data_IF_836621586001
#
_entry.id   IF_836621586001
#
_cell.length_a   1.000
_cell.length_b   1.000
_cell.length_c   1.000
_cell.angle_alpha   90.00
_cell.angle_beta   90.00
_cell.angle_gamma   90.00
#
_symmetry.space_group_name_H-M   'P 1'
#
loop_
_entity.id
_entity.type
_entity.pdbx_description
1 polymer ?
#
# COMPACT_ATOMS: atom_id res chain seq x y z
N UNK A 1 14.21 -2.33 -5.70
CA UNK A 1 13.35 -2.17 -7.07
C UNK A 1 13.56 -1.28 -8.07
N UNK A 2 13.10 -1.29 -9.03
CA UNK A 2 12.99 -0.05 -9.97
C UNK A 2 12.07 0.83 -9.88
N UNK A 3 12.85 1.98 -9.56
CA UNK A 3 11.79 3.22 -9.10
C UNK A 3 10.64 3.10 -10.68
N UNK A 4 9.42 3.72 -10.74
CA UNK A 4 8.58 4.22 -11.36
C UNK A 4 9.27 5.22 -11.82
N UNK A 5 9.45 5.18 -13.38
CA UNK A 5 10.14 6.36 -14.20
C UNK A 5 9.25 6.99 -15.18
N UNK A 6 8.97 8.54 -15.14
CA UNK A 6 8.15 9.28 -15.84
C UNK A 6 8.91 10.37 -17.09
N UNK A 7 8.58 10.24 -18.12
CA UNK A 7 9.00 11.50 -18.76
C UNK A 7 8.17 12.74 -19.44
N UNK A 8 8.63 13.83 -18.56
CA UNK A 8 8.13 15.08 -19.03
C UNK A 8 7.84 15.37 -20.46
N UNK A 9 7.07 15.53 -21.10
CA UNK A 9 7.50 15.99 -22.78
C UNK A 9 6.05 16.95 -22.59
N UNK A 10 6.53 18.15 -23.24
CA UNK A 10 6.04 19.72 -23.17
C UNK A 10 7.08 20.37 -24.26
N UNK A 11 6.38 21.74 -24.69
CA UNK A 11 7.13 23.35 -24.16
C UNK A 11 7.72 23.41 -22.91
N UNK A 12 8.86 23.39 -22.36
CA UNK A 12 9.24 24.00 -21.37
C UNK A 12 8.82 25.57 -20.95
N UNK A 13 9.07 26.54 -21.44
CA UNK A 13 8.64 27.92 -21.30
C UNK A 13 7.47 28.04 -20.79
N UNK A 14 6.26 27.15 -21.23
CA UNK A 14 4.97 27.53 -20.70
C UNK A 14 4.62 26.85 -19.80
N UNK A 15 5.28 25.51 -19.61
CA UNK A 15 5.62 25.05 -18.23
C UNK A 15 6.31 24.84 -17.03
N UNK A 16 7.05 25.85 -17.40
CA UNK A 16 8.31 25.89 -16.54
C UNK A 16 7.97 25.73 -14.97
N UNK A 17 7.22 26.10 -14.35
CA UNK A 17 6.58 26.07 -13.36
C UNK A 17 6.20 24.63 -12.82
N UNK A 18 5.14 24.83 -13.49
CA UNK A 18 4.53 23.58 -13.72
C UNK A 18 5.54 21.85 -13.57
N UNK A 19 6.00 21.95 -14.93
CA UNK A 19 7.04 21.06 -14.95
C UNK A 19 8.08 20.54 -13.40
N UNK A 20 8.35 21.86 -13.22
CA UNK A 20 9.22 22.21 -11.82
C UNK A 20 8.69 21.58 -10.59
N UNK A 21 7.02 21.53 -10.51
CA UNK A 21 5.98 21.04 -9.56
C UNK A 21 5.87 19.77 -9.66
N UNK A 22 5.51 19.37 -11.08
CA UNK A 22 5.39 17.75 -11.35
C UNK A 22 6.83 16.72 -11.07
N UNK A 23 8.08 17.78 -11.10
CA UNK A 23 8.81 16.41 -10.98
C UNK A 23 9.56 16.40 -9.39
N UNK A 24 9.14 17.62 -8.56
CA UNK A 24 9.41 17.82 -7.39
C UNK A 24 8.10 16.57 -6.64
N UNK A 25 6.75 16.56 -7.26
CA UNK A 25 5.91 16.07 -6.38
C UNK A 25 6.30 14.54 -6.67
N UNK A 26 6.33 14.22 -7.94
CA UNK A 26 6.45 12.82 -8.42
C UNK A 26 8.12 12.13 -7.48
N UNK A 27 9.45 12.80 -7.55
CA UNK A 27 10.09 12.59 -6.53
C UNK A 27 9.77 12.47 -5.27
N UNK A 28 8.80 12.98 -4.35
CA UNK A 28 8.69 12.72 -3.27
C UNK A 28 7.73 11.76 -2.98
N UNK A 29 6.96 11.33 -4.22
CA UNK A 29 6.65 9.51 -4.43
C UNK A 29 7.25 8.78 -4.46
N UNK A 30 9.00 9.05 -4.58
CA UNK A 30 10.12 7.88 -4.54
C UNK A 30 9.97 7.55 -6.10
N UNK A 31 9.67 8.53 -6.95
CA UNK A 31 9.95 7.94 -8.49
C UNK A 31 10.80 8.60 -9.34
N UNK A 32 11.04 7.94 -10.27
CA UNK A 32 12.36 9.17 -11.18
C UNK A 32 12.00 9.70 -12.30
N UNK A 33 11.97 11.10 -12.90
CA UNK A 33 11.62 11.70 -13.62
C UNK A 33 12.46 12.12 -14.78
N UNK A 34 12.12 11.90 -15.82
CA UNK A 34 12.95 12.53 -17.00
C UNK A 34 12.53 13.82 -17.31
N UNK A 35 13.51 14.78 -17.26
CA UNK A 35 12.85 16.16 -17.73
C UNK A 35 14.21 17.32 -18.10
N UNK A 36 14.28 17.45 -19.35
CA UNK A 36 15.23 17.59 -19.88
C UNK A 36 16.08 18.94 -20.11
N UNK A 37 15.60 19.73 -19.43
CA UNK A 37 15.57 21.13 -18.95
C UNK A 37 16.54 20.57 -17.67
N UNK A 38 16.57 19.93 -16.50
CA UNK A 38 17.09 19.30 -15.58
C UNK A 38 18.86 18.86 -15.85
N UNK A 39 19.35 19.73 -14.35
CA UNK A 39 20.63 19.09 -14.97
C UNK A 39 20.90 17.68 -14.37
N UNK A 40 20.22 16.82 -13.86
CA UNK A 40 19.89 15.51 -13.15
C UNK A 40 19.52 14.48 -14.76
N UNK A 41 19.28 14.91 -16.10
CA UNK A 41 18.82 14.20 -17.22
C UNK A 41 19.79 13.46 -17.57
N UNK A 42 20.00 12.40 -17.98
CA UNK A 42 21.04 11.58 -18.53
C UNK A 42 21.34 11.82 -19.90
N UNK A 43 21.86 12.21 -20.22
CA UNK A 43 22.58 13.05 -22.06
C UNK A 43 23.99 11.90 -21.94
N UNK A 44 23.47 11.55 -22.93
CA UNK A 44 24.73 11.37 -23.96
C UNK A 44 25.31 12.47 -24.06
N UNK A 45 26.65 12.43 -23.98
CA UNK A 45 27.77 14.00 -24.61
C UNK A 45 27.80 13.73 -26.56
N UNK A 46 27.73 12.45 -26.70
CA UNK A 46 28.38 12.22 -27.71
C UNK A 46 26.88 11.88 -29.19
N UNK A 47 25.14 12.88 -28.78
CA UNK A 47 24.53 12.66 -29.32
C UNK A 47 23.74 13.74 -29.21
N UNK A 48 22.78 13.81 -30.35
CA UNK A 48 22.29 15.01 -30.44
C UNK A 48 21.12 15.46 -29.32
N UNK A 49 20.73 16.63 -28.59
CA UNK A 49 20.03 16.64 -27.31
C UNK A 49 18.73 16.18 -27.80
N UNK A 50 17.63 16.56 -28.92
CA UNK A 50 16.63 15.31 -29.37
C UNK A 50 16.68 13.56 -29.51
N UNK A 51 17.84 13.20 -29.86
CA UNK A 51 17.77 11.90 -30.36
C UNK A 51 18.31 11.37 -28.86
N UNK A 52 18.66 11.81 -27.69
CA UNK A 52 18.91 11.98 -26.29
C UNK A 52 17.96 11.62 -25.98
N UNK A 53 16.70 12.36 -26.09
CA UNK A 53 15.54 12.89 -25.40
C UNK A 53 14.71 11.23 -25.70
N UNK A 54 14.53 10.99 -27.23
CA UNK A 54 13.88 9.77 -27.76
C UNK A 54 14.47 8.19 -27.15
N UNK A 55 15.56 8.12 -26.90
CA UNK A 55 16.35 7.75 -26.42
C UNK A 55 15.58 7.15 -24.99
N UNK A 56 15.71 8.44 -24.33
CA UNK A 56 15.18 8.70 -22.67
C UNK A 56 13.89 8.03 -22.77
N UNK A 57 13.05 8.21 -23.40
CA UNK A 57 11.44 7.72 -23.38
C UNK A 57 11.65 6.43 -23.41
N UNK A 58 12.43 5.58 -23.78
CA UNK A 58 12.67 3.86 -23.97
C UNK A 58 12.55 3.62 -22.65
N UNK A 59 12.95 4.33 -21.61
CA UNK A 59 13.66 4.02 -20.03
C UNK A 59 12.40 4.50 -19.13
N UNK A 60 11.33 5.24 -19.48
CA UNK A 60 10.57 5.48 -18.69
C UNK A 60 8.99 4.47 -18.92
N UNK A 61 8.40 4.60 -17.87
CA UNK A 61 6.66 3.65 -17.04
C UNK A 61 6.12 4.61 -17.88
N UNK A 62 5.82 5.57 -17.61
CA UNK A 62 4.83 6.48 -18.12
C UNK A 62 5.44 7.63 -19.06
N UNK A 63 4.13 8.39 -20.00
CA UNK A 63 4.64 9.42 -20.67
C UNK A 63 3.75 10.23 -20.15
N UNK A 64 4.35 12.05 -19.73
CA UNK A 64 3.08 12.65 -19.44
C UNK A 64 3.50 13.95 -20.78
N UNK A 65 2.26 13.95 -21.71
CA UNK A 65 2.34 14.91 -22.23
C UNK A 65 1.65 16.71 -21.97
N UNK A 66 1.86 17.53 -21.84
CA UNK A 66 1.39 18.81 -21.40
C UNK A 66 1.51 19.54 -22.94
N UNK A 67 0.21 20.06 -23.24
CA UNK A 67 -0.19 20.67 -24.14
C UNK A 67 -0.11 22.35 -24.23
N UNK A 68 0.27 23.04 -24.23
CA UNK A 68 0.04 24.19 -24.11
C UNK A 68 0.13 25.15 -25.73
N UNK A 69 -0.14 26.31 -25.53
CA UNK A 69 -0.08 27.33 -26.72
C UNK A 69 0.74 27.29 -27.73
N UNK A 70 2.36 27.24 -27.65
CA UNK A 70 3.25 27.12 -28.33
C UNK A 70 3.39 25.88 -28.90
N UNK A 71 3.92 25.90 -30.16
CA UNK A 71 4.15 24.72 -31.16
C UNK A 71 5.95 24.15 -30.23
N UNK A 72 6.90 25.13 -30.03
CA UNK A 72 7.89 24.63 -29.47
C UNK A 72 8.90 25.09 -30.92
N UNK A 73 10.16 24.31 -30.35
CA UNK A 73 11.22 23.77 -31.55
C UNK A 73 10.66 23.03 -32.44
N UNK A 74 11.14 22.94 -33.34
CA UNK A 74 10.97 21.68 -34.78
C UNK A 74 11.64 20.79 -34.82
N UNK A 75 11.52 19.69 -34.82
CA UNK A 75 11.89 18.41 -35.27
C UNK A 75 12.59 18.28 -36.64
N UNK A 76 11.02 18.61 -37.55
CA UNK A 76 11.47 18.61 -38.65
C UNK A 76 10.59 19.74 -39.69
N UNK A 77 11.30 20.91 -39.93
CA UNK A 77 10.32 22.08 -40.28
C UNK A 77 9.58 21.62 -41.91
N UNK A 78 10.27 20.83 -42.23
CA UNK A 78 9.87 20.98 -43.81
C UNK A 78 8.31 19.54 -43.52
N UNK A 79 8.64 19.11 -42.88
CA UNK A 79 7.27 18.00 -42.43
C UNK A 79 6.36 19.11 -40.90
N UNK A 80 6.40 20.09 -41.09
CA UNK A 80 6.17 20.62 -40.04
C UNK A 80 4.99 19.52 -38.39
N UNK A 81 6.91 19.32 -38.63
CA UNK A 81 6.88 18.10 -37.30
C UNK A 81 7.40 18.77 -35.79
N UNK A 82 6.63 19.19 -34.79
CA UNK A 82 7.55 19.53 -33.81
C UNK A 82 8.18 18.39 -32.49
N UNK A 83 9.27 19.20 -31.97
CA UNK A 83 10.06 18.23 -31.22
C UNK A 83 8.73 17.16 -30.17
N UNK A 84 8.01 17.63 -29.33
CA UNK A 84 7.28 17.48 -28.45
C UNK A 84 6.14 16.39 -29.49
N UNK A 85 5.78 16.78 -30.24
CA UNK A 85 5.21 15.72 -31.33
C UNK A 85 5.43 14.33 -32.01
N UNK A 86 6.75 14.77 -32.39
CA UNK A 86 7.92 13.75 -32.55
C UNK A 86 7.84 12.72 -31.07
N UNK A 87 7.73 13.44 -29.86
CA UNK A 87 8.16 12.46 -28.54
C UNK A 87 7.03 11.59 -28.27
N UNK A 88 6.13 12.32 -28.49
CA UNK A 88 4.94 11.66 -28.14
C UNK A 88 4.39 10.39 -29.31
N UNK A 89 4.60 10.48 -30.64
CA UNK A 89 4.96 9.50 -31.46
C UNK A 89 5.35 8.34 -31.29
N UNK A 90 6.66 8.60 -30.59
CA UNK A 90 7.59 7.61 -30.18
C UNK A 90 7.08 6.80 -29.02
N UNK A 91 6.60 7.55 -28.00
CA UNK A 91 5.58 7.17 -27.14
C UNK A 91 4.18 6.47 -27.02
N UNK A 92 3.89 6.79 -28.32
CA UNK A 92 2.65 6.32 -28.57
C UNK A 92 2.98 4.40 -29.25
N UNK A 93 3.92 4.96 -29.73
CA UNK A 93 4.24 3.48 -30.29
C UNK A 93 4.95 2.49 -29.22
N UNK A 94 5.50 2.84 -28.36
CA UNK A 94 5.75 2.25 -26.73
C UNK A 94 4.48 1.83 -25.90
N UNK A 95 3.27 2.30 -26.01
CA UNK A 95 2.38 2.33 -25.53
C UNK A 95 1.51 1.03 -26.01
N UNK A 96 1.46 1.33 -27.44
CA UNK A 96 0.78 0.10 -28.72
C UNK A 96 1.56 -1.09 -28.38
N UNK A 97 2.62 -1.32 -28.14
CA UNK A 97 3.33 -2.19 -27.39
C UNK A 97 3.26 -2.91 -25.83
N UNK A 98 2.57 -1.91 -25.10
CA UNK A 98 2.21 -2.57 -24.14
C UNK A 98 3.66 -2.01 -22.79
N UNK A 99 4.80 -1.18 -23.27
CA UNK A 99 5.88 -1.06 -22.78
C UNK A 99 5.92 0.09 -22.00
N UNK A 100 5.25 1.41 -22.50
CA UNK A 100 4.39 2.68 -21.42
C UNK A 100 3.22 3.04 -21.24
N UNK A 101 2.71 3.54 -20.41
CA UNK A 101 1.43 4.19 -20.91
C UNK A 101 1.60 6.10 -20.55
N UNK A 102 0.56 6.44 -21.19
CA UNK A 102 0.74 7.83 -21.78
C UNK A 102 -0.23 8.08 -20.73
N UNK A 103 -0.15 9.36 -20.40
CA UNK A 103 -1.30 10.78 -19.79
C UNK A 103 -1.06 12.20 -20.23
N UNK A 104 -2.16 12.42 -21.01
CA UNK A 104 -2.03 13.98 -21.91
C UNK A 104 -3.00 14.56 -20.93
N UNK A 105 -2.10 15.79 -21.22
CA UNK A 105 -3.00 17.08 -20.07
C UNK A 105 -2.84 18.29 -21.33
N UNK A 106 -4.18 18.87 -21.40
CA UNK A 106 -4.18 20.02 -22.20
C UNK A 106 -4.71 21.17 -21.62
N UNK A 107 -4.14 22.89 -20.99
CA UNK A 107 -5.20 23.77 -20.68
C UNK A 107 -6.10 23.97 -20.59
N UNK A 108 -7.14 24.39 -19.98
CA UNK A 108 -8.19 25.01 -20.33
C UNK A 108 -8.81 25.46 -21.18
N UNK A 109 -8.02 27.04 -21.30
CA UNK A 109 -7.90 27.99 -22.25
C UNK A 109 -7.86 27.66 -24.02
N UNK A 110 -6.31 26.47 -23.64
CA UNK A 110 -6.27 26.22 -24.53
C UNK A 110 -7.04 25.24 -25.47
N UNK A 111 -7.59 24.06 -24.64
CA UNK A 111 -8.79 23.42 -24.89
C UNK A 111 -10.36 24.17 -25.90
N UNK A 112 -10.31 25.16 -25.23
CA UNK A 112 -11.91 26.21 -25.40
C UNK A 112 -11.24 26.97 -26.20
N UNK A 113 -10.07 27.68 -26.99
CA UNK A 113 -9.77 27.87 -28.03
C UNK A 113 -9.88 26.97 -29.52
N UNK A 114 -9.79 25.22 -29.02
CA UNK A 114 -9.47 24.58 -29.84
C UNK A 114 -11.47 24.45 -30.09
N UNK A 115 -12.02 24.27 -29.27
CA UNK A 115 -13.48 24.19 -29.56
C UNK A 115 -14.09 25.30 -30.33
N UNK A 116 -13.59 26.84 -29.97
CA UNK A 116 -14.03 27.88 -30.81
C UNK A 116 -12.95 28.07 -32.17
N UNK A 117 -12.56 27.32 -32.51
CA UNK A 117 -11.69 27.61 -33.84
C UNK A 117 -12.20 26.38 -34.76
N UNK A 118 -12.86 25.59 -33.76
CA UNK A 118 -13.39 24.35 -34.92
C UNK A 118 -15.13 25.44 -35.29
N UNK A 119 -15.81 25.45 -33.97
CA UNK A 119 -16.66 26.70 -34.16
C UNK A 119 -16.97 27.30 -35.07
N UNK A 120 -16.24 28.14 -34.83
CA UNK A 120 -15.82 29.34 -36.19
C UNK A 120 -15.06 28.86 -37.62
N UNK A 121 -14.44 27.79 -38.00
CA UNK A 121 -14.50 26.89 -38.95
C UNK A 121 -15.45 26.27 -39.74
N UNK A 122 -16.74 26.02 -39.01
CA UNK A 122 -18.05 25.37 -39.43
C UNK A 122 -18.62 26.66 -39.75
N UNK A 123 -18.85 27.58 -39.12
CA UNK A 123 -19.47 29.10 -39.09
C UNK A 123 -19.04 29.25 -40.58
N UNK A 124 -17.92 29.41 -40.75
CA UNK A 124 -17.14 29.94 -42.09
C UNK A 124 -17.60 29.67 -43.17
N UNK A 125 -17.72 28.05 -43.22
CA UNK A 125 -17.83 27.01 -44.33
C UNK A 125 -19.64 27.34 -44.56
N UNK A 126 -20.50 27.96 -43.78
CA UNK A 126 -22.05 28.17 -44.21
C UNK A 126 -21.93 29.80 -44.90
N UNK A 127 -20.55 30.80 -44.37
CA UNK A 127 -20.95 31.66 -44.53
C UNK A 127 -20.58 32.50 -46.11
N UNK A 128 -21.53 33.41 -46.65
CA UNK A 128 -21.50 33.72 -48.24
C UNK A 128 -20.30 34.70 -48.03
N UNK A 129 -18.87 34.21 -47.80
CA UNK A 129 -17.54 34.89 -48.02
C UNK A 129 -16.67 34.11 -48.91
N UNK A 130 -15.55 34.70 -49.88
CA UNK A 130 -15.36 33.86 -50.63
C UNK A 130 -14.24 33.37 -49.99
N UNK A 131 -13.53 32.21 -50.61
CA UNK A 131 -12.03 31.51 -50.01
C UNK A 131 -11.32 31.92 -49.99
N UNK A 132 -10.71 33.14 -50.31
CA UNK A 132 -9.46 33.37 -49.69
C UNK A 132 -9.65 34.50 -48.51
N UNK A 133 -10.90 35.32 -48.30
CA UNK A 133 -11.27 36.02 -46.70
C UNK A 133 -11.47 35.12 -45.87
N UNK A 134 -12.04 34.01 -46.46
CA UNK A 134 -12.48 32.70 -45.58
C UNK A 134 -11.46 32.17 -44.93
N UNK A 135 -10.16 31.71 -46.05
CA UNK A 135 -8.51 31.35 -44.88
C UNK A 135 -7.94 32.47 -44.05
N UNK A 136 -8.34 33.99 -44.49
CA UNK A 136 -7.29 34.67 -44.04
C UNK A 136 -8.05 34.86 -42.48
N UNK A 137 -9.37 35.12 -42.85
CA UNK A 137 -10.36 34.39 -41.01
C UNK A 137 -9.81 33.44 -40.03
N UNK A 138 -10.14 32.05 -41.37
CA UNK A 138 -9.69 30.95 -40.18
C UNK A 138 -8.04 30.99 -39.83
N UNK A 139 -7.22 31.94 -40.22
CA UNK A 139 -5.80 31.99 -40.44
C UNK A 139 -5.44 33.03 -39.54
N UNK A 140 -6.19 33.76 -38.97
CA UNK A 140 -5.84 35.26 -38.20
C UNK A 140 -5.10 34.72 -37.03
N UNK A 141 -4.01 35.41 -37.00
CA UNK A 141 -2.96 34.88 -35.46
C UNK A 141 -4.04 35.84 -34.16
N UNK A 142 -4.59 34.71 -33.60
CA UNK A 142 -4.39 35.01 -31.85
C UNK A 142 -3.49 35.18 -30.83
N UNK A 143 -3.18 36.65 -30.61
CA UNK A 143 -1.87 36.73 -29.63
C UNK A 143 -1.81 36.14 -28.50
N UNK A 144 -2.84 34.60 -28.18
CA UNK A 144 -3.04 33.67 -27.22
C UNK A 144 -2.06 32.52 -27.94
N UNK A 145 -2.21 32.07 -28.97
CA UNK A 145 -2.00 31.45 -29.44
C UNK A 145 -1.03 31.15 -30.80
N UNK A 146 0.56 30.81 -30.80
CA UNK A 146 1.52 30.65 -31.63
C UNK A 146 0.66 30.24 -33.50
N UNK A 147 0.74 29.07 -32.87
CA UNK A 147 0.01 28.37 -34.18
C UNK A 147 -1.60 27.61 -34.19
N UNK A 148 -2.36 28.68 -34.46
CA UNK A 148 -3.68 27.63 -34.23
C UNK A 148 -4.01 26.36 -35.13
N UNK A 149 -3.69 26.50 -36.23
CA UNK A 149 -3.69 25.36 -37.04
C UNK A 149 -3.03 23.80 -36.50
N UNK A 150 -1.57 23.95 -36.01
CA UNK A 150 -0.79 23.42 -35.58
C UNK A 150 -1.28 22.32 -33.94
N UNK A 151 -1.58 23.49 -33.34
CA UNK A 151 -2.19 23.30 -32.07
C UNK A 151 -3.21 22.14 -32.09
N UNK A 152 -4.08 22.58 -33.18
CA UNK A 152 -5.34 21.74 -33.09
C UNK A 152 -5.61 20.76 -33.51
N UNK A 153 -4.36 20.48 -34.61
CA UNK A 153 -3.92 19.11 -34.99
C UNK A 153 -3.69 18.10 -34.33
N UNK A 154 -2.43 19.26 -33.74
CA UNK A 154 -1.82 18.17 -32.64
C UNK A 154 -2.44 17.49 -31.49
N UNK A 155 -3.58 18.06 -30.64
CA UNK A 155 -4.26 17.86 -29.93
C UNK A 155 -5.45 16.88 -31.07
N UNK A 156 -5.66 17.05 -32.00
CA UNK A 156 -6.85 16.07 -32.39
C UNK A 156 -5.77 14.70 -32.76
N UNK A 157 -4.78 14.41 -33.07
CA UNK A 157 -3.60 13.85 -33.20
C UNK A 157 -3.66 13.01 -31.61
N UNK A 158 -3.38 13.28 -30.96
CA UNK A 158 -3.44 12.74 -29.00
C UNK A 158 -4.90 12.27 -29.01
N UNK A 159 -5.83 12.77 -29.18
CA UNK A 159 -6.93 12.76 -29.00
C UNK A 159 -7.53 11.69 -30.20
N UNK A 160 -6.95 11.07 -31.26
CA UNK A 160 -7.05 10.43 -31.82
C UNK A 160 -8.13 9.77 -32.68
N UNK A 161 -8.47 11.03 -32.70
CA UNK A 161 -9.87 11.42 -33.70
C UNK A 161 -10.15 10.17 -34.63
N UNK A 162 -9.14 10.49 -35.53
CA UNK A 162 -9.28 9.70 -36.38
C UNK A 162 -9.08 8.13 -36.37
N UNK A 163 -8.33 7.60 -35.94
CA UNK A 163 -8.20 6.09 -35.51
C UNK A 163 -9.65 5.54 -34.43
N UNK A 164 -10.62 6.67 -33.57
CA UNK A 164 -10.87 6.88 -32.61
C UNK A 164 -12.60 6.33 -34.09
N UNK A 165 -12.59 7.18 -35.35
CA UNK A 165 -13.31 7.04 -35.96
C UNK A 165 -13.26 6.38 -37.24
N UNK A 166 -12.23 5.62 -37.33
CA UNK A 166 -12.22 4.59 -38.61
C UNK A 166 -12.41 3.29 -37.51
N UNK A 167 -12.00 3.15 -36.13
CA UNK A 167 -12.80 1.84 -35.26
C UNK A 167 -14.39 1.77 -35.21
N UNK A 168 -14.70 2.60 -35.19
CA UNK A 168 -15.97 2.59 -35.14
C UNK A 168 -17.11 2.28 -36.39
N UNK A 169 -16.08 2.26 -37.74
CA UNK A 169 -16.44 2.12 -39.06
C UNK A 169 -16.22 0.75 -39.30
N UNK A 170 -15.44 0.00 -38.24
CA UNK A 170 -15.10 -1.54 -38.08
C UNK A 170 -13.62 -1.52 -38.64
N UNK A 171 -12.88 -0.56 -39.12
CA UNK A 171 -11.41 -0.41 -39.54
C UNK A 171 -10.72 -0.02 -38.38
N UNK A 172 -9.89 -1.54 -38.04
CA UNK A 172 -8.89 -1.48 -36.85
C UNK A 172 -9.46 -1.29 -35.55
N UNK A 173 -8.70 -1.72 -34.34
CA UNK A 173 -9.09 -1.47 -32.98
C UNK A 173 -9.41 0.09 -32.69
N UNK A 174 -10.02 0.41 -31.18
CA UNK A 174 -9.90 1.29 -30.62
C UNK A 174 -8.57 2.04 -30.06
N UNK A 175 -7.94 2.98 -30.21
CA UNK A 175 -6.90 3.76 -29.81
C UNK A 175 -6.98 3.40 -28.25
N UNK A 176 -5.57 3.18 -27.88
CA UNK A 176 -5.43 3.36 -26.31
C UNK A 176 -4.64 4.47 -25.51
N UNK A 177 -4.65 5.01 -24.56
CA UNK A 177 -4.00 6.26 -24.27
C UNK A 177 -4.39 7.53 -24.79
N UNK A 178 -5.31 7.92 -25.67
CA UNK A 178 -6.06 8.46 -26.41
C UNK A 178 -6.97 9.59 -24.95
N UNK A 179 -6.79 9.58 -24.19
CA UNK A 179 -7.57 10.45 -23.02
C UNK A 179 -6.76 11.58 -22.77
N UNK A 180 -7.75 12.75 -23.05
CA UNK A 180 -6.95 14.27 -22.59
C UNK A 180 -7.52 14.80 -21.52
N UNK A 181 -6.96 14.98 -20.38
CA UNK A 181 -7.16 15.58 -19.05
C UNK A 181 -7.02 16.76 -19.17
N UNK A 182 -8.35 17.60 -19.48
CA UNK A 182 -8.56 19.02 -19.39
C UNK A 182 -8.50 19.45 -17.94
N UNK A 183 -7.03 20.45 -17.62
CA UNK A 183 -6.79 21.15 -16.60
C UNK A 183 -7.02 22.64 -16.65
N UNK A 184 -7.44 23.35 -15.45
CA UNK A 184 -7.19 24.49 -14.72
C UNK A 184 -5.66 24.45 -13.85
N UNK A 185 -6.05 24.04 -13.23
CA UNK A 185 -5.16 24.10 -11.48
C UNK A 185 -3.78 23.36 -11.68
N UNK A 186 -3.06 23.07 -10.73
CA UNK A 186 -1.94 22.15 -10.42
C UNK A 186 -2.71 21.03 -9.99
N UNK A 187 -3.49 21.11 -9.33
CA UNK A 187 -4.66 20.13 -8.38
C UNK A 187 -4.78 18.30 -9.23
N UNK A 188 -5.30 19.03 -10.48
CA UNK A 188 -6.16 18.20 -11.39
C UNK A 188 -5.10 17.29 -12.06
N UNK A 189 -3.72 17.96 -12.19
CA UNK A 189 -2.31 17.01 -12.39
C UNK A 189 -2.24 16.51 -11.68
N UNK A 190 -2.39 16.57 -10.60
CA UNK A 190 -1.32 15.54 -9.76
C UNK A 190 -2.76 14.50 -9.16
N UNK A 191 -3.60 14.80 -9.35
CA UNK A 191 -4.75 13.68 -8.57
C UNK A 191 -4.72 12.95 -10.03
N UNK A 192 -4.57 13.59 -11.16
CA UNK A 192 -4.27 11.97 -12.33
C UNK A 192 -3.14 11.52 -12.16
N UNK A 193 -2.07 12.24 -12.12
CA UNK A 193 -0.51 11.64 -12.06
C UNK A 193 -0.50 10.56 -10.44
N UNK A 194 -1.39 11.16 -9.14
CA UNK A 194 -1.53 10.44 -8.25
C UNK A 194 -2.13 8.56 -8.49
N UNK A 195 -2.94 8.94 -9.09
CA UNK A 195 -3.92 7.67 -9.50
C UNK A 195 -3.26 6.71 -10.15
N UNK A 196 -1.88 7.10 -10.66
CA UNK A 196 -1.06 6.61 -11.89
C UNK A 196 -0.09 5.63 -10.80
N UNK A 197 0.37 6.13 -10.00
CA UNK A 197 1.87 6.09 -8.91
C UNK A 197 1.23 5.40 -7.57
N UNK A 198 1.73 4.16 -7.51
CA UNK A 198 1.39 3.00 -6.79
C UNK A 198 -0.61 2.86 -6.44
N UNK A 199 -0.93 2.10 -7.70
CA UNK A 199 -2.29 2.61 -7.79
C UNK A 199 -2.69 3.34 -6.58
N UNK A 200 -2.52 4.64 -7.08
CA UNK A 200 -3.45 5.84 -6.05
C UNK A 200 -2.66 5.81 -4.15
N UNK A 201 -2.14 4.80 -3.70
CA UNK A 201 -1.43 4.51 -2.86
C UNK A 201 -0.30 6.04 -2.81
N UNK A 202 0.16 6.15 -1.46
CA UNK A 202 1.32 7.00 -1.29
C UNK A 202 2.37 6.10 -1.19
N UNK A 203 3.33 6.78 -1.52
CA UNK A 203 5.00 5.79 -1.77
C UNK A 203 5.00 5.54 -0.78
N UNK A 204 5.04 6.33 0.37
CA UNK A 204 5.26 6.14 1.91
C UNK A 204 4.90 4.92 2.33
N UNK A 205 3.36 4.84 2.24
CA UNK A 205 2.23 3.99 2.38
C UNK A 205 2.71 2.89 1.96
N UNK A 206 2.97 2.57 0.50
CA UNK A 206 2.97 1.71 -0.28
C UNK A 206 4.17 0.68 0.09
N UNK A 207 6.07 1.84 0.85
CA UNK A 207 6.63 1.36 1.13
C UNK A 207 6.69 0.52 2.21
N UNK A 208 5.84 0.83 2.94
CA UNK A 208 5.59 1.03 4.49
C UNK A 208 4.69 -0.51 4.94
N UNK A 209 3.57 -0.63 3.99
CA UNK A 209 3.02 -1.83 3.75
C UNK A 209 4.05 -3.05 3.50
N UNK A 210 4.66 -3.15 2.70
CA UNK A 210 5.71 -4.02 1.97
C UNK A 210 6.97 -4.16 3.51
N UNK A 211 7.32 -3.70 4.09
CA UNK A 211 7.89 -3.70 5.04
C UNK A 211 7.22 -4.51 6.14
N UNK A 212 6.21 -4.23 6.69
CA UNK A 212 5.11 -4.79 7.26
C UNK A 212 4.88 -6.17 6.82
N UNK A 213 4.29 -6.26 5.76
CA UNK A 213 3.93 -7.56 4.98
C UNK A 213 5.55 -8.57 5.44
N UNK A 214 6.59 -8.19 4.61
CA UNK A 214 7.60 -8.57 4.85
C UNK A 214 8.23 -9.37 6.68
N UNK A 215 7.74 -8.59 7.54
CA UNK A 215 8.03 -8.17 8.85
C UNK A 215 7.42 -9.78 9.72
N UNK A 216 5.50 -9.66 8.82
CA UNK A 216 5.08 -10.28 9.16
C UNK A 216 4.68 -11.77 8.48
N UNK A 217 5.47 -12.02 7.60
CA UNK A 217 6.01 -13.54 6.90
C UNK A 217 7.26 -14.31 7.46
N UNK A 218 8.39 -13.25 8.42
CA UNK A 218 8.95 -13.91 8.69
C UNK A 218 8.27 -14.17 10.23
N UNK A 219 7.42 -13.08 11.22
CA UNK A 219 7.23 -13.91 12.15
C UNK A 219 6.42 -15.33 12.41
N UNK A 220 5.68 -15.27 10.99
CA UNK A 220 4.54 -16.53 10.74
C UNK A 220 6.05 -17.48 10.43
N UNK A 221 7.19 -17.40 9.64
CA UNK A 221 8.14 -18.93 9.53
C UNK A 221 9.12 -18.95 10.67
N UNK A 222 8.84 -17.92 11.71
CA UNK A 222 9.71 -18.82 12.98
C UNK A 222 8.19 -18.87 13.57
N UNK A 223 7.11 -18.50 13.40
CA UNK A 223 6.05 -19.63 14.68
C UNK A 223 5.39 -20.14 13.91
N UNK A 224 5.47 -20.90 12.71
CA UNK A 224 4.65 -21.96 11.58
C UNK A 224 5.27 -23.21 11.88
N UNK A 225 4.92 -24.05 11.68
CA UNK A 225 6.03 -25.94 12.33
C UNK A 225 5.47 -26.30 11.39
N UNK A 226 7.09 -26.79 10.43
CA UNK A 226 7.16 -27.32 9.71
C UNK A 226 7.50 -28.83 9.85
N UNK A 227 6.65 -29.70 9.22
CA UNK A 227 6.55 -31.42 8.94
C UNK A 227 6.56 -31.65 7.43
N UNK A 228 7.32 -32.97 7.61
CA UNK A 228 7.52 -33.85 6.54
C UNK A 228 6.98 -33.37 5.08
N UNK A 229 5.60 -32.81 4.81
CA UNK A 229 4.61 -32.97 3.64
C UNK A 229 4.08 -31.34 3.75
N UNK A 230 4.62 -30.43 4.47
CA UNK A 230 4.44 -28.94 4.18
C UNK A 230 4.71 -27.71 5.92
N UNK A 231 4.10 -26.68 6.06
CA UNK A 231 3.63 -26.09 7.46
C UNK A 231 2.42 -26.44 7.57
N UNK A 232 2.14 -26.80 9.08
CA UNK A 232 1.14 -26.91 9.67
C UNK A 232 1.28 -25.28 11.18
N UNK A 233 -0.18 -24.75 11.46
CA UNK A 233 -0.51 -24.13 12.60
C UNK A 233 -0.13 -25.13 13.39
N UNK A 234 0.24 -24.84 14.89
CA UNK A 234 0.25 -25.02 15.72
C UNK A 234 -1.45 -24.81 16.66
N UNK A 235 -2.23 -24.54 15.96
CA UNK A 235 -3.59 -24.55 16.94
C UNK A 235 -4.44 -25.85 16.53
N UNK A 236 -4.65 -26.86 15.98
CA UNK A 236 -5.42 -27.86 16.16
C UNK A 236 -4.42 -28.62 17.06
N UNK A 237 -3.35 -28.81 17.64
CA UNK A 237 -2.84 -29.64 18.36
C UNK A 237 -2.90 -28.95 19.64
N UNK A 238 -2.69 -27.41 19.64
CA UNK A 238 -2.71 -26.79 21.41
C UNK A 238 -4.52 -27.05 21.54
N UNK A 239 -5.54 -26.73 20.82
CA UNK A 239 -6.68 -26.80 21.03
C UNK A 239 -7.04 -28.28 21.53
N UNK A 240 -6.69 -29.42 20.94
CA UNK A 240 -7.16 -30.89 20.95
C UNK A 240 -6.54 -31.36 22.83
N UNK A 241 -5.39 -30.84 22.69
CA UNK A 241 -4.49 -31.11 23.67
C UNK A 241 -5.47 -30.50 25.27
N UNK A 242 -5.51 -29.25 24.85
CA UNK A 242 -6.57 -28.16 26.07
C UNK A 242 -8.13 -29.01 26.26
N UNK A 243 -8.56 -28.91 25.44
CA UNK A 243 -10.00 -29.70 25.54
C UNK A 243 -10.18 -31.40 25.79
N UNK A 244 -8.95 -31.79 25.96
CA UNK A 244 -8.80 -32.96 26.52
C UNK A 244 -8.18 -32.87 28.19
N UNK A 245 -7.12 -32.02 28.67
CA UNK A 245 -6.69 -31.82 29.79
C UNK A 245 -6.65 -30.49 30.30
N UNK A 246 -8.27 -30.15 30.59
CA UNK A 246 -8.52 -29.01 30.85
C UNK A 246 -8.57 -28.54 32.11
N UNK A 247 -7.82 -27.12 32.48
CA UNK A 247 -7.54 -26.54 33.19
C UNK A 247 -8.97 -26.06 34.08
N UNK A 248 -9.03 -26.40 35.18
CA UNK A 248 -10.73 -25.43 35.80
C UNK A 248 -10.75 -25.43 37.13
N UNK A 249 -11.20 -24.61 37.53
CA UNK A 249 -11.19 -23.51 39.10
C UNK A 249 -11.08 -24.90 39.99
N UNK A 250 -11.64 -26.18 39.79
CA UNK A 250 -11.32 -26.89 40.87
C UNK A 250 -10.07 -28.10 40.62
N UNK A 251 -9.78 -28.55 39.19
CA UNK A 251 -8.54 -28.73 39.05
C UNK A 251 -7.07 -27.81 39.16
N UNK A 252 -7.34 -26.89 38.86
CA UNK A 252 -5.78 -25.61 39.28
C UNK A 252 -5.72 -25.85 40.94
N UNK A 253 -6.78 -26.58 41.72
CA UNK A 253 -6.26 -26.49 42.96
C UNK A 253 -5.30 -27.75 43.79
N UNK A 254 -5.19 -28.89 42.47
CA UNK A 254 -4.32 -30.20 42.67
C UNK A 254 -3.26 -29.79 42.43
N UNK A 255 -2.47 -30.35 42.96
CA UNK A 255 -0.68 -30.51 43.01
C UNK A 255 -0.45 -31.19 41.67
N UNK A 256 -1.39 -31.97 40.83
CA UNK A 256 -0.66 -33.11 39.70
C UNK A 256 -2.00 -32.97 39.33
N UNK A 257 -1.62 -33.16 37.26
CA UNK A 257 -2.64 -33.50 36.57
C UNK A 257 -1.83 -34.79 35.69
N UNK A 258 -2.62 -35.94 35.67
CA UNK A 258 -2.28 -36.85 34.56
C UNK A 258 -2.40 -36.52 33.06
N UNK A 259 -1.37 -37.03 32.01
CA UNK A 259 -1.22 -36.96 30.95
C UNK A 259 -1.05 -38.10 30.49
N UNK A 260 -1.31 -38.45 29.05
CA UNK A 260 -0.88 -39.46 28.24
C UNK A 260 0.63 -39.57 27.89
N UNK A 261 1.61 -39.84 27.84
CA UNK A 261 2.71 -39.97 27.66
C UNK A 261 2.85 -39.34 26.22
N UNK A 262 2.49 -40.09 25.03
CA UNK A 262 2.27 -39.90 23.84
C UNK A 262 1.54 -38.41 23.82
N UNK A 263 0.57 -37.44 24.65
CA UNK A 263 0.06 -36.20 24.62
C UNK A 263 1.10 -35.63 24.50
N UNK A 264 1.59 -35.69 25.68
CA UNK A 264 2.69 -34.87 26.66
C UNK A 264 3.94 -34.86 25.43
N UNK A 265 4.02 -35.82 25.01
CA UNK A 265 5.62 -35.99 24.06
C UNK A 265 5.53 -34.98 22.95
N UNK A 266 3.45 -35.34 22.33
CA UNK A 266 3.68 -34.13 21.05
C UNK A 266 3.45 -32.71 21.32
N UNK A 267 2.75 -32.69 22.30
CA UNK A 267 2.88 -30.79 22.78
C UNK A 267 4.09 -30.53 22.59
N UNK A 268 5.06 -30.78 23.82
CA UNK A 268 6.22 -30.50 24.27
C UNK A 268 6.99 -30.86 23.35
N UNK A 269 7.46 -31.22 21.90
CA UNK A 269 7.56 -31.55 20.97
C UNK A 269 7.73 -30.17 20.11
N UNK A 270 6.45 -29.72 19.94
CA UNK A 270 6.03 -28.46 19.70
C UNK A 270 6.62 -27.54 19.71
N UNK A 271 6.63 -27.16 21.70
CA UNK A 271 7.09 -26.40 22.15
C UNK A 271 8.50 -25.75 22.36
N UNK A 272 9.13 -27.10 22.21
CA UNK A 272 10.64 -27.18 22.02
C UNK A 272 11.41 -25.77 21.06
N UNK A 273 10.15 -25.57 19.95
CA UNK A 273 10.65 -24.74 19.05
C UNK A 273 10.34 -23.56 19.27
N UNK A 274 10.17 -23.03 20.80
CA UNK A 274 10.00 -21.87 21.21
C UNK A 274 11.23 -21.63 22.07
N UNK A 275 12.30 -22.48 22.88
CA UNK A 275 13.38 -22.67 23.32
C UNK A 275 14.86 -22.20 22.79
N UNK A 276 14.72 -20.82 23.62
CA UNK A 276 16.11 -19.48 23.71
C UNK A 276 15.51 -18.73 22.49
N UNK A 277 14.15 -18.45 21.82
CA UNK A 277 13.41 -17.38 21.07
C UNK A 277 13.44 -16.64 21.65
N UNK A 278 12.93 -15.20 20.55
CA UNK A 278 12.85 -14.14 20.99
C UNK A 278 12.06 -13.60 19.41
N UNK A 279 10.76 -13.21 19.79
CA UNK A 279 10.07 -12.46 18.28
C UNK A 279 10.89 -11.49 18.41
N UNK A 280 10.96 -10.51 17.46
CA UNK A 280 11.26 -8.98 17.49
C UNK A 280 10.27 -8.68 16.22
N UNK A 281 9.66 -7.25 16.66
CA UNK A 281 8.40 -6.86 15.48
C UNK A 281 8.75 -5.27 15.62
N UNK A 282 9.04 -4.69 14.94
CA UNK A 282 10.34 -3.16 14.98
C UNK A 282 8.92 -2.37 13.96
N UNK A 283 8.59 -3.34 12.87
CA UNK A 283 7.93 -2.29 11.56
C UNK A 283 6.50 -2.50 12.18
N UNK A 284 5.79 -3.27 12.54
CA UNK A 284 4.59 -3.38 12.92
C UNK A 284 4.55 -2.45 14.80
N UNK A 285 6.01 -2.43 15.50
CA UNK A 285 4.93 -1.07 16.13
C UNK A 285 5.05 0.41 15.75
N UNK A 286 5.94 0.54 14.72
CA UNK A 286 6.08 1.44 13.83
C UNK A 286 4.35 1.92 13.11
N UNK A 287 3.57 0.69 12.55
CA UNK A 287 2.48 0.84 12.06
C UNK A 287 1.74 1.47 12.73
N UNK A 288 1.70 1.34 14.55
CA UNK A 288 0.79 2.22 15.48
C UNK A 288 0.97 3.26 15.79
N UNK A 289 1.64 4.33 14.41
CA UNK A 289 1.71 5.73 14.61
C UNK A 289 1.89 6.28 12.82
N UNK A 290 1.37 5.23 12.01
CA UNK A 290 1.63 5.44 10.46
C UNK A 290 -0.16 5.67 10.29
N UNK A 291 -0.12 6.59 9.58
CA UNK A 291 -1.58 7.22 8.92
C UNK A 291 -2.30 6.23 8.23
N UNK A 292 -1.22 5.25 7.41
CA UNK A 292 -2.72 3.94 6.82
C UNK A 292 -3.64 3.20 7.55
N UNK A 293 -3.32 3.22 8.78
CA UNK A 293 -4.23 2.33 9.74
C UNK A 293 -5.22 3.25 10.29
N UNK A 294 -4.94 4.85 10.93
CA UNK A 294 -6.02 5.45 10.87
C UNK A 294 -6.87 5.69 10.02
N UNK A 295 -7.86 6.16 10.28
CA UNK A 295 -8.97 7.15 9.87
C UNK A 295 -9.54 8.21 10.10
N UNK A 296 -9.60 9.38 9.27
CA UNK A 296 -9.63 10.89 10.06
C UNK A 296 -11.50 11.03 9.68
N UNK A 297 -11.92 11.09 11.23
CA UNK A 297 -13.62 11.01 11.20
C UNK A 297 -13.87 12.69 11.41
N UNK A 298 -14.24 13.02 9.62
CA UNK A 298 -14.92 15.08 9.99
C UNK A 298 -15.71 15.25 10.78
N UNK A 299 -16.62 14.45 11.36
CA UNK A 299 -17.09 15.35 12.14
C UNK A 299 -16.48 15.41 13.82
N UNK A 300 -15.76 14.76 14.38
CA UNK A 300 -15.40 15.01 15.27
C UNK A 300 -13.73 15.53 15.08
N UNK A 301 -13.02 15.62 14.06
CA UNK A 301 -11.98 16.12 13.80
C UNK A 301 -10.74 15.79 13.92
N UNK A 302 -10.82 14.47 14.30
CA UNK A 302 -10.08 13.25 14.95
C UNK A 302 -9.11 12.08 14.11
N UNK A 303 -8.34 11.75 14.22
CA UNK A 303 -8.42 10.07 13.79
C UNK A 303 -8.52 9.15 14.73
N UNK A 304 -9.47 8.34 14.10
CA UNK A 304 -10.00 6.57 14.47
C UNK A 304 -9.08 5.91 14.19
N UNK A 305 -8.72 4.54 15.38
CA UNK A 305 -8.26 3.21 14.98
C UNK A 305 -8.96 2.87 13.65
N UNK A 306 -8.84 2.33 12.59
CA UNK A 306 -9.07 1.14 11.88
C UNK A 306 -9.15 -0.64 12.75
N UNK A 307 -10.09 -1.57 11.74
CA UNK A 307 -10.08 -2.80 12.69
C UNK A 307 -8.42 -3.13 12.32
N UNK A 308 -7.59 -3.08 11.17
CA UNK A 308 -6.50 -3.24 11.31
C UNK A 308 -5.45 -2.76 12.06
N UNK A 309 -5.77 -1.30 12.53
CA UNK A 309 -4.97 -0.69 13.73
C UNK A 309 -5.48 -1.22 15.10
N UNK A 310 -6.76 -2.09 15.35
CA UNK A 310 -6.78 -2.50 16.46
C UNK A 310 -5.79 -4.42 16.42
N UNK A 311 -5.97 -4.79 15.27
CA UNK A 311 -5.40 -5.90 14.81
C UNK A 311 -3.90 -6.21 15.44
N UNK A 312 -3.13 -4.71 14.32
CA UNK A 312 -1.71 -4.63 15.00
C UNK A 312 -1.53 -3.94 16.60
N UNK A 313 -2.01 -3.83 16.74
CA UNK A 313 -2.13 -3.72 18.28
C UNK A 313 -1.92 -4.48 19.40
N UNK A 314 -3.65 -5.70 18.98
CA UNK A 314 -3.60 -7.00 19.56
C UNK A 314 -2.45 -7.68 19.55
N UNK A 315 -1.58 -7.64 17.87
CA UNK A 315 -0.78 -8.42 17.68
C UNK A 315 0.62 -7.99 18.51
N UNK A 316 0.94 -7.17 18.35
CA UNK A 316 2.51 -6.31 19.67
C UNK A 316 2.19 -6.75 21.03
N UNK A 317 0.64 -7.09 21.30
CA UNK A 317 0.61 -7.48 22.49
C UNK A 317 0.67 -8.75 22.83
N UNK A 318 0.12 -9.52 22.23
CA UNK A 318 0.44 -10.66 21.89
C UNK A 318 1.78 -11.33 21.71
N UNK A 319 2.36 -10.72 20.95
CA UNK A 319 3.86 -10.84 20.75
C UNK A 319 4.61 -10.56 21.87
N UNK A 320 4.50 -9.62 22.29
CA UNK A 320 5.08 -9.18 24.40
C UNK A 320 4.58 -10.25 24.92
N UNK A 321 3.24 -10.79 24.75
CA UNK A 321 2.76 -11.83 26.16
C UNK A 321 3.79 -12.85 25.79
N UNK A 322 4.19 -13.45 24.46
CA UNK A 322 4.34 -14.41 24.08
C UNK A 322 6.03 -14.88 24.46
N UNK A 323 6.66 -13.45 24.26
CA UNK A 323 8.13 -13.09 24.67
C UNK A 323 8.09 -13.57 26.18
N UNK A 324 7.44 -12.90 27.15
CA UNK A 324 7.47 -13.05 28.51
C UNK A 324 7.40 -13.99 29.00
N UNK A 325 6.33 -15.43 28.30
CA UNK A 325 5.64 -16.60 28.68
C UNK A 325 6.73 -17.90 27.94
N UNK A 326 7.87 -16.89 27.27
CA UNK A 326 8.75 -18.27 26.87
C UNK A 326 9.71 -17.62 27.85
N UNK A 327 9.68 -18.38 29.09
CA UNK A 327 10.69 -18.03 30.47
C UNK A 327 11.76 -19.37 30.19
N UNK A 328 12.54 -19.51 31.01
CA UNK A 328 13.36 -20.90 30.93
C UNK A 328 12.63 -21.84 32.15
N UNK A 329 11.70 -20.88 33.26
CA UNK A 329 10.79 -21.94 34.17
C UNK A 329 9.39 -22.61 33.67
N UNK A 330 9.59 -21.62 32.46
CA UNK A 330 7.99 -22.12 31.68
C UNK A 330 8.30 -23.45 30.82
N UNK A 331 9.74 -23.24 30.10
CA UNK A 331 10.08 -24.34 29.49
C UNK A 331 10.11 -25.27 30.11
N UNK A 332 11.02 -25.05 31.24
CA UNK A 332 11.60 -26.42 32.06
C UNK A 332 10.79 -27.61 32.38
N UNK A 333 9.22 -27.79 32.24
CA UNK A 333 9.11 -28.41 32.15
C UNK A 333 9.32 -29.70 31.22
N UNK A 334 9.86 -29.41 29.96
CA UNK A 334 9.64 -30.01 28.75
C UNK A 334 10.88 -31.04 29.02
N UNK A 335 11.97 -30.91 30.12
CA UNK A 335 12.76 -31.05 29.98
C UNK A 335 13.01 -31.94 30.87
N UNK A 336 12.04 -31.75 32.39
CA UNK A 336 11.94 -32.62 33.74
C UNK A 336 10.85 -33.51 33.34
N UNK A 337 10.05 -33.80 32.40
CA UNK A 337 9.19 -34.38 32.03
C UNK A 337 10.06 -35.29 30.42
N UNK A 338 10.65 -35.00 30.16
CA UNK A 338 11.28 -35.66 28.64
C UNK A 338 11.06 -37.41 28.94
N UNK A 339 10.97 -37.74 27.94
CA UNK A 339 11.27 -39.45 27.55
C UNK A 339 12.09 -39.78 28.58
N UNK A 340 13.32 -39.18 28.13
CA UNK A 340 14.67 -39.73 29.23
C UNK A 340 14.88 -39.29 30.62
N UNK A 341 13.81 -38.29 30.79
CA UNK A 341 14.20 -37.73 32.25
C UNK A 341 13.10 -38.46 33.02
N UNK A 342 12.01 -39.33 32.87
CA UNK A 342 10.71 -40.05 33.67
C UNK A 342 11.56 -41.38 34.12
N UNK A 343 11.30 -41.72 35.41
CA UNK A 343 11.50 -42.79 36.08
C UNK A 343 11.08 -44.21 35.77
N UNK A 344 10.06 -43.99 34.98
CA UNK A 344 9.78 -44.83 34.18
C UNK A 344 9.23 -44.50 32.62
N UNK A 345 9.91 -45.15 31.78
CA UNK A 345 9.97 -43.96 30.59
C UNK A 345 8.75 -45.07 29.85
N UNK A 346 8.74 -45.88 30.05
CA UNK A 346 7.23 -47.31 29.28
C UNK A 346 5.55 -47.25 30.06
N UNK A 347 5.56 -45.71 31.02
CA UNK A 347 4.46 -45.61 31.58
C UNK A 347 3.62 -44.72 30.56
N UNK A 348 2.09 -45.55 30.61
CA UNK A 348 1.07 -44.71 29.51
C UNK A 348 1.02 -43.34 30.24
N UNK A 349 1.58 -43.04 31.34
CA UNK A 349 1.20 -41.83 32.12
C UNK A 349 2.29 -40.79 32.92
N UNK A 350 1.92 -39.60 32.47
CA UNK A 350 3.75 -38.31 32.62
C UNK A 350 1.90 -37.46 33.66
N UNK A 351 2.61 -37.65 35.42
CA UNK A 351 2.37 -37.15 36.44
C UNK A 351 2.74 -35.63 36.11
N UNK A 352 2.02 -34.89 36.06
CA UNK A 352 3.05 -33.10 35.95
C UNK A 352 2.20 -32.54 36.64
N UNK A 353 2.78 -30.87 37.41
CA UNK A 353 2.56 -30.44 38.16
C UNK A 353 1.63 -29.47 37.76
N UNK A 354 0.71 -28.95 38.06
CA UNK A 354 -0.46 -27.96 37.52
C UNK A 354 -0.35 -26.44 36.88
N UNK A 355 0.37 -26.05 37.40
CA UNK A 355 1.21 -24.77 37.55
C UNK A 355 1.84 -25.03 36.35
N UNK A 356 3.09 -25.81 36.00
CA UNK A 356 3.67 -25.78 35.36
C UNK A 356 3.03 -26.50 33.87
N UNK A 357 1.80 -27.00 34.21
CA UNK A 357 1.24 -27.20 32.58
C UNK A 357 0.73 -26.07 32.20
N UNK A 358 -0.13 -25.16 33.53
CA UNK A 358 -0.23 -23.74 33.27
C UNK A 358 -0.02 -22.96 32.17
N UNK A 359 1.52 -22.55 32.93
CA UNK A 359 2.42 -22.32 32.28
C UNK A 359 3.05 -22.30 30.49
N UNK A 360 2.97 -23.74 30.65
CA UNK A 360 3.19 -24.31 29.31
C UNK A 360 1.83 -24.11 28.34
N UNK A 361 0.72 -24.16 29.03
CA UNK A 361 -0.58 -23.36 27.57
C UNK A 361 -0.48 -22.01 27.70
N UNK A 362 -0.26 -21.53 28.48
CA UNK A 362 -0.06 -19.91 28.38
C UNK A 362 0.33 -19.76 27.48
N UNK A 363 2.07 -20.19 27.65
CA UNK A 363 2.99 -20.34 26.02
C UNK A 363 2.42 -20.40 25.00
N UNK A 364 1.82 -21.36 24.76
CA UNK A 364 0.95 -22.02 23.51
C UNK A 364 -0.15 -21.39 23.23
N UNK A 365 -1.04 -20.66 23.83
CA UNK A 365 -1.76 -19.79 23.89
C UNK A 365 -1.26 -18.52 22.95
N UNK A 366 -0.77 -17.83 23.56
CA UNK A 366 0.20 -16.49 22.93
C UNK A 366 0.64 -17.36 22.08
N UNK A 367 1.26 -18.16 21.64
CA UNK A 367 1.67 -18.45 20.28
C UNK A 367 0.67 -18.75 19.01
N UNK A 368 -0.35 -19.52 19.22
CA UNK A 368 -1.72 -19.53 18.64
C UNK A 368 -1.62 -18.03 17.88
N UNK A 369 -2.23 -17.00 19.36
CA UNK A 369 -3.00 -16.04 19.03
C UNK A 369 -1.88 -15.02 17.91
N UNK A 370 -0.71 -15.30 17.88
CA UNK A 370 0.78 -14.59 16.98
C UNK A 370 -0.04 -15.35 15.77
N UNK A 371 0.19 -16.50 15.32
CA UNK A 371 0.20 -17.29 14.14
C UNK A 371 -1.33 -16.24 13.40
N UNK A 372 -2.67 -16.52 14.21
CA UNK A 372 -3.33 -16.05 13.52
C UNK A 372 -3.76 -14.71 13.47
N UNK A 373 -3.51 -13.57 14.11
CA UNK A 373 -3.14 -12.13 13.61
C UNK A 373 -2.10 -11.61 12.73
N UNK A 374 -1.25 -12.46 12.74
CA UNK A 374 -0.12 -12.52 11.49
C UNK A 374 -0.61 -13.12 10.30
N UNK A 375 -1.95 -13.92 10.37
CA UNK A 375 -2.47 -14.64 9.04
C UNK A 375 -3.16 -13.59 8.57
N UNK A 376 -3.92 -13.37 9.72
CA UNK A 376 -5.06 -12.49 9.38
C UNK A 376 -4.83 -11.05 8.45
N UNK A 377 -3.16 -10.32 9.14
CA UNK A 377 -3.09 -9.36 8.89
C UNK A 377 -2.72 -9.63 7.67
N UNK A 378 -1.80 -10.81 7.40
CA UNK A 378 -0.57 -11.31 6.33
C UNK A 378 -1.57 -10.82 5.01
N UNK A 379 -3.37 -11.51 4.79
CA UNK A 379 -3.93 -11.76 4.02
C UNK A 379 -4.58 -10.23 4.01
N UNK A 380 -5.10 -9.60 4.96
CA UNK A 380 -5.51 -8.01 4.68
C UNK A 380 -4.48 -7.18 4.00
N UNK A 381 -3.25 -7.62 3.98
CA UNK A 381 -2.21 -6.98 2.96
C UNK A 381 -1.41 -7.30 1.55
N UNK A 382 -2.51 -8.24 1.06
CA UNK A 382 -2.52 -9.10 0.38
C UNK A 382 -3.75 -8.02 -0.63
N UNK A 383 -4.81 -7.71 0.02
CA UNK A 383 -6.00 -6.96 -0.66
C UNK A 383 -7.16 -7.98 -0.36
N UNK A 384 -7.09 -8.78 0.79
CA UNK A 384 -8.16 -9.06 1.24
C UNK A 384 -9.30 -8.22 2.24
N UNK A 385 -10.64 -8.64 2.53
CA UNK A 385 -10.91 -8.48 3.43
C UNK A 385 -10.55 -8.78 5.27
N UNK A 386 -10.33 -7.76 6.28
CA UNK A 386 -9.78 -8.29 7.18
C UNK A 386 -10.72 -8.87 8.23
N UNK A 387 -10.65 -9.97 8.71
CA UNK A 387 -11.57 -11.06 9.40
C UNK A 387 -10.81 -11.13 10.55
N UNK A 388 -11.64 -10.29 11.89
CA UNK A 388 -11.06 -10.92 13.00
C UNK A 388 -10.95 -12.16 13.04
N UNK A 389 -9.52 -12.63 13.73
CA UNK A 389 -9.85 -13.83 14.09
C UNK A 389 -10.27 -14.23 15.66
N UNK A 390 -10.54 -15.78 15.39
CA UNK A 390 -10.83 -16.28 16.79
C UNK A 390 -9.60 -16.74 17.50
N UNK A 391 -9.60 -15.75 18.88
CA UNK A 391 -8.49 -16.18 19.65
C UNK A 391 -8.53 -16.60 21.07
N UNK A 392 -7.48 -17.63 21.12
CA UNK A 392 -7.48 -18.19 22.29
C UNK A 392 -7.51 -17.61 23.64
N UNK A 393 -8.14 -18.21 24.63
CA UNK A 393 -8.02 -17.04 26.26
C UNK A 393 -7.01 -16.96 26.52
N UNK A 394 -7.02 -15.42 27.32
CA UNK A 394 -5.59 -14.86 28.04
C UNK A 394 -5.04 -15.87 28.92
N UNK A 395 -5.91 -16.91 29.89
CA UNK A 395 -5.90 -17.36 31.03
C UNK A 395 -6.24 -19.39 30.30
N UNK A 396 -5.18 -20.31 30.77
CA UNK A 396 -5.68 -21.44 30.54
C UNK A 396 -6.71 -22.25 31.26
N UNK A 397 -7.27 -21.42 32.37
CA UNK A 397 -8.08 -21.82 33.51
C UNK A 397 -9.26 -21.44 32.46
N UNK A 398 -10.33 -22.35 32.41
CA UNK A 398 -11.41 -22.22 31.60
C UNK A 398 -12.72 -21.38 31.87
N UNK A 399 -12.64 -21.15 33.83
CA UNK A 399 -13.75 -20.49 34.21
C UNK A 399 -12.96 -19.15 34.71
N UNK A 400 -11.38 -18.64 34.21
CA UNK A 400 -11.21 -17.78 34.76
C UNK A 400 -11.37 -16.13 33.40
N UNK A 401 -11.22 -16.89 32.45
CA UNK A 401 -11.40 -15.55 31.56
C UNK A 401 -12.58 -14.61 31.47
N UNK A 402 -13.92 -15.59 31.71
CA UNK A 402 -14.91 -14.17 31.84
C UNK A 402 -14.87 -13.31 33.19
N UNK A 403 -14.19 -14.43 34.16
CA UNK A 403 -14.69 -13.20 35.37
C UNK A 403 -13.20 -12.55 34.87
N UNK A 404 -12.44 -12.28 34.66
CA UNK A 404 -11.41 -11.68 34.12
C UNK A 404 -11.82 -10.41 33.74
N UNK A 405 -12.36 -10.85 32.66
CA UNK A 405 -12.78 -9.57 31.55
C UNK A 405 -13.84 -8.83 32.67
N UNK A 406 -14.72 -9.39 33.17
CA UNK A 406 -15.77 -8.29 34.20
C UNK A 406 -14.85 -7.40 35.23
N UNK A 407 -13.69 -8.08 35.67
CA UNK A 407 -13.22 -7.28 36.30
C UNK A 407 -11.66 -6.13 35.63
N UNK A 408 -11.99 -6.35 34.52
CA UNK A 408 -11.21 -5.54 33.78
C UNK A 408 -11.15 -4.09 33.86
N UNK A 409 -10.64 -2.88 33.99
CA UNK A 409 -10.92 -1.74 33.50
C UNK A 409 -10.99 -1.44 32.08
N UNK A 410 -11.84 -1.10 30.51
CA UNK A 410 -11.71 -0.61 29.88
C UNK A 410 -11.14 0.47 29.61
N UNK A 411 -10.38 0.79 28.28
CA UNK A 411 -9.96 2.40 28.09
C UNK A 411 -11.06 3.60 27.99
N UNK A 412 -12.11 2.64 27.68
CA UNK A 412 -13.35 3.84 27.74
C UNK A 412 -13.18 4.28 29.43
N UNK A 413 -13.08 3.48 30.34
CA UNK A 413 -13.70 3.73 31.71
C UNK A 413 -12.49 4.08 32.41
N UNK A 414 -10.99 3.96 31.58
CA UNK A 414 -9.73 4.64 32.13
C UNK A 414 -10.17 6.13 31.38
N UNK A 415 -10.55 6.03 30.29
CA UNK A 415 -10.51 7.61 29.91
C UNK A 415 -11.28 8.22 30.66
N UNK A 416 -12.38 7.78 30.77
CA UNK A 416 -13.64 8.88 31.68
C UNK A 416 -13.06 9.25 33.21
N UNK A 417 -12.53 8.01 33.59
CA UNK A 417 -11.76 8.09 35.29
C UNK A 417 -10.48 9.26 34.98
N UNK A 418 -9.60 9.45 34.12
CA UNK A 418 -8.97 10.21 33.57
C UNK A 418 -9.37 11.93 33.67
N UNK A 419 -9.92 11.83 33.02
CA UNK A 419 -11.25 12.93 32.12
C UNK A 419 -11.87 13.78 33.46
N UNK A 420 -12.43 12.96 34.17
CA UNK A 420 -13.66 12.84 36.11
C UNK A 420 -12.19 13.70 36.74
N UNK A 421 -10.80 12.73 36.60
CA UNK A 421 -10.32 13.79 37.67
C UNK A 421 -9.31 15.27 37.54
N UNK A 422 -9.34 15.23 35.97
CA UNK A 422 -8.77 16.79 35.51
C UNK A 422 -9.60 17.65 35.64
N UNK A 423 -10.97 17.12 35.77
CA UNK A 423 -12.05 18.33 35.73
C UNK A 423 -12.54 18.72 37.68
N UNK A 424 -12.01 17.49 38.32
CA UNK A 424 -12.09 18.08 40.03
C UNK A 424 -10.58 18.10 40.52
N UNK A 425 -10.26 19.05 40.33
CA UNK A 425 -9.10 19.46 41.11
C UNK A 425 -9.02 19.51 42.88
N UNK A 426 -8.18 18.70 42.96
CA UNK A 426 -8.47 18.27 44.94
C UNK A 426 -9.28 19.98 45.79
N UNK A 427 -10.58 19.58 46.15
CA UNK A 427 -10.91 20.20 47.22
C UNK A 427 -10.75 19.17 48.49
N UNK A 428 -9.41 19.75 48.95
CA UNK A 428 -9.07 18.68 50.35
C UNK A 428 -7.85 18.78 50.68
N UNK A 429 -7.47 20.38 50.73
CA UNK A 429 -6.69 20.73 51.73
C UNK A 429 -7.58 21.36 53.24
N UNK A 430 -7.15 20.49 54.51
CA UNK A 430 -7.42 21.00 55.58
C UNK A 430 -8.91 20.46 56.45
N UNK A 431 -8.67 19.37 56.84
CA UNK A 431 -9.02 19.34 58.37
C UNK A 431 -8.91 18.01 58.76
#
# INVERSE_FOLDING_TARGET
MKKPTFFLSSTIYDFRDLRSGIKFFLEEQGCRVLASEFNDFSKSLDTHSYEACLQSIQQADYFVLLIGNRVGGWYNENDRTSITQQEYRAAYNLQNAGKLKIASFVRADVWQFKEDYKSLAKHLKSAPIDASTRAAIAKYPNKTVDDAEFIVRFIDEVGKNEETTSARRGEGDFPTGNWIHVFTEFGEVIDVLRALVFNGTPADEAVFRAALRRELADLLSVSLVKVRDGVVSPRPYVESFNAAYRITDATRRRTFHGVPAKDWDALTSLLMHWINRTLRVNVLIEALSHSAFMEFDRVQGLCRETPAFRAILRLAEEVRALNAAASEEALAPIFKYSPKARLNPEADLVTVEVHELASLLQLAFRWVNVVELSSALLAYLEGEQLIEPDLLPRSPVADFDRKLEKERVTPEEALKYAVARAVSPQSGGNN
#
